data_IF_524600782232
#
_entry.id   IF_524600782232
#
_cell.length_a   1.000
_cell.length_b   1.000
_cell.length_c   1.000
_cell.angle_alpha   90.00
_cell.angle_beta   90.00
_cell.angle_gamma   90.00
#
_symmetry.space_group_name_H-M   'P 1'
#
loop_
_entity.id
_entity.type
_entity.pdbx_description
1 polymer ?
#
# COMPACT_ATOMS: atom_id res chain seq x y z
N UNK A 1 9.45 -6.68 22.10
CA UNK A 1 8.63 -5.90 20.77
C UNK A 1 7.53 -6.09 21.29
N UNK A 2 6.91 -5.53 22.42
CA UNK A 2 5.49 -5.50 22.91
C UNK A 2 4.85 -4.18 23.26
N UNK A 3 5.12 -3.16 22.83
CA UNK A 3 4.74 -1.43 22.73
C UNK A 3 3.93 -1.34 21.39
N UNK A 4 4.10 -2.31 20.07
CA UNK A 4 3.74 -1.83 19.45
C UNK A 4 2.71 -2.26 18.50
N UNK A 5 1.45 -2.45 18.13
CA UNK A 5 0.24 -2.88 18.45
C UNK A 5 0.29 -4.05 16.58
N UNK A 6 0.97 -4.52 16.40
CA UNK A 6 1.53 -5.02 15.29
C UNK A 6 2.62 -5.99 15.50
N UNK A 7 2.80 -7.25 14.14
CA UNK A 7 3.57 -8.41 14.20
C UNK A 7 4.72 -8.01 14.85
N UNK A 8 5.82 -8.70 15.55
CA UNK A 8 6.71 -8.65 15.46
C UNK A 8 8.05 -8.50 14.68
N UNK A 9 7.73 -9.10 13.57
CA UNK A 9 8.50 -8.88 12.21
C UNK A 9 8.56 -7.73 11.53
N UNK A 10 7.34 -7.23 11.53
CA UNK A 10 6.83 -5.60 11.05
C UNK A 10 7.59 -4.47 12.21
N UNK A 11 7.37 -5.03 13.45
CA UNK A 11 8.02 -3.86 14.63
C UNK A 11 9.70 -3.79 13.88
N UNK A 12 10.12 -5.20 13.85
CA UNK A 12 11.33 -5.13 13.89
C UNK A 12 12.17 -4.24 12.78
N UNK A 13 11.43 -4.16 11.61
CA UNK A 13 12.06 -3.61 10.23
C UNK A 13 11.11 -2.00 10.35
N UNK A 14 10.30 -1.38 11.14
CA UNK A 14 9.87 -0.24 11.25
C UNK A 14 11.30 0.42 12.56
N UNK A 15 11.82 -0.34 13.24
CA UNK A 15 12.79 -0.10 13.89
C UNK A 15 13.81 0.22 13.21
N UNK A 16 14.59 -0.78 12.59
CA UNK A 16 15.71 -1.10 11.51
C UNK A 16 15.57 0.31 10.15
N UNK A 17 14.13 0.51 9.90
CA UNK A 17 14.23 1.75 8.93
C UNK A 17 14.63 2.83 9.07
N UNK A 18 14.63 3.23 10.88
CA UNK A 18 15.46 4.55 11.57
C UNK A 18 16.54 4.22 11.02
N UNK A 19 17.78 3.59 11.39
CA UNK A 19 18.70 3.32 11.29
C UNK A 19 19.28 3.42 9.65
N UNK A 20 18.32 2.90 8.90
CA UNK A 20 18.91 3.01 7.28
C UNK A 20 18.14 4.37 6.65
N UNK A 21 17.23 5.19 7.77
CA UNK A 21 16.89 6.47 6.98
C UNK A 21 15.79 6.43 6.13
N UNK A 22 14.83 5.37 6.29
CA UNK A 22 14.06 5.14 5.37
C UNK A 22 12.80 4.81 6.34
N UNK A 23 12.47 5.85 6.80
CA UNK A 23 11.22 5.50 8.17
C UNK A 23 9.85 5.85 7.37
N UNK A 24 9.61 6.91 6.60
CA UNK A 24 7.86 7.54 5.93
C UNK A 24 7.80 6.47 5.06
N UNK A 25 8.57 5.54 4.26
CA UNK A 25 8.12 4.71 3.08
C UNK A 25 8.09 3.76 4.03
N UNK A 26 8.82 2.47 4.97
CA UNK A 26 8.35 2.02 5.64
C UNK A 26 7.40 1.62 6.76
N UNK A 27 7.01 2.92 7.08
CA UNK A 27 6.13 3.71 7.93
C UNK A 27 4.44 3.18 7.22
N UNK A 28 4.91 3.32 5.28
CA UNK A 28 3.51 3.52 4.65
C UNK A 28 3.33 2.25 4.05
N UNK A 29 4.28 1.34 3.82
CA UNK A 29 4.42 -0.06 3.70
C UNK A 29 3.31 -0.87 4.34
N UNK A 30 4.06 -0.77 5.91
CA UNK A 30 3.81 -1.38 7.23
C UNK A 30 2.20 -1.00 7.50
N UNK A 31 1.93 0.42 7.28
CA UNK A 31 0.08 0.82 7.62
C UNK A 31 -0.65 0.31 6.16
N UNK A 32 -0.11 0.18 5.22
CA UNK A 32 -0.72 -0.84 3.69
C UNK A 32 -0.89 -2.50 3.90
N UNK A 33 -0.16 -2.94 4.85
CA UNK A 33 0.11 -4.54 5.25
C UNK A 33 -0.56 -4.46 6.46
N UNK A 34 -1.39 -3.52 7.42
CA UNK A 34 -2.10 -3.84 8.31
C UNK A 34 -3.47 -3.73 7.96
N UNK A 35 -4.11 -2.81 6.56
CA UNK A 35 -5.37 -2.94 6.14
C UNK A 35 -5.74 -4.11 5.66
N UNK A 36 -6.97 -4.73 4.93
CA UNK A 36 -7.06 -5.97 4.39
C UNK A 36 -7.02 -5.29 2.73
N UNK A 37 -6.78 -6.05 1.75
CA UNK A 37 -6.99 -6.18 0.73
C UNK A 37 -7.09 -4.56 0.17
N UNK A 38 -6.22 -4.03 -0.04
CA UNK A 38 -6.24 -2.62 -0.61
C UNK A 38 -6.98 -2.12 -2.45
N UNK A 39 -6.62 -3.26 -2.72
CA UNK A 39 -6.96 -3.74 -4.38
C UNK A 39 -8.77 -4.19 -4.47
N UNK A 40 -9.74 -3.61 -5.14
CA UNK A 40 -10.90 -3.80 -5.45
C UNK A 40 -10.94 -5.27 -6.79
N UNK A 41 -10.96 -6.12 -6.65
CA UNK A 41 -11.24 -7.19 -7.96
C UNK A 41 -12.86 -7.66 -8.51
N UNK A 42 -13.60 -6.38 -8.78
CA UNK A 42 -15.41 -7.11 -8.96
C UNK A 42 -15.31 -7.93 -9.93
N UNK A 43 -15.91 -8.85 -9.99
CA UNK A 43 -16.01 -10.10 -11.36
C UNK A 43 -16.51 -9.97 -12.45
N UNK A 44 -17.35 -8.80 -12.84
CA UNK A 44 -17.63 -8.04 -14.24
C UNK A 44 -16.45 -7.42 -14.43
N UNK A 45 -15.21 -6.88 -13.86
CA UNK A 45 -14.29 -5.65 -14.42
C UNK A 45 -13.09 -6.40 -14.13
N UNK A 46 -12.50 -7.26 -13.93
CA UNK A 46 -11.33 -8.20 -13.37
C UNK A 46 -10.16 -7.83 -14.25
N UNK A 47 -10.78 -7.90 -15.55
CA UNK A 47 -9.28 -8.02 -16.81
C UNK A 47 -8.73 -5.97 -16.80
N UNK A 48 -10.08 -4.93 -16.67
CA UNK A 48 -9.82 -3.53 -16.01
C UNK A 48 -9.13 -3.08 -14.98
N UNK A 49 -9.59 -4.05 -13.57
CA UNK A 49 -8.94 -3.98 -12.31
C UNK A 49 -7.24 -4.33 -12.38
N UNK A 50 -6.85 -5.53 -13.21
CA UNK A 50 -5.90 -6.13 -13.19
C UNK A 50 -4.54 -5.27 -14.01
N UNK A 51 -5.21 -4.74 -15.43
CA UNK A 51 -4.83 -3.75 -16.22
C UNK A 51 -4.08 -2.21 -15.28
N UNK A 52 -5.05 -1.67 -14.44
CA UNK A 52 -4.72 -0.74 -13.76
C UNK A 52 -4.16 -1.35 -12.74
N UNK A 53 -4.25 -1.93 -11.50
CA UNK A 53 -3.06 -2.59 -10.77
C UNK A 53 -1.48 -2.91 -11.64
N UNK A 54 -1.90 -2.98 -12.71
CA UNK A 54 -0.45 -3.44 -13.52
C UNK A 54 0.51 -2.40 -13.83
N UNK A 55 -0.11 -0.96 -13.55
CA UNK A 55 0.54 0.30 -13.89
C UNK A 55 0.91 0.39 -12.64
N UNK A 56 1.26 -0.06 -11.23
CA UNK A 56 1.53 0.32 -10.06
C UNK A 56 2.72 -0.67 -10.33
N UNK A 57 2.53 -1.81 -10.49
CA UNK A 57 3.49 -3.03 -10.31
C UNK A 57 5.24 -2.85 -10.30
N UNK A 58 5.71 -2.59 -9.44
CA UNK A 58 7.07 -2.19 -9.60
C UNK A 58 8.31 -3.88 -9.61
N UNK A 59 8.91 -3.68 -10.34
CA UNK A 59 9.64 -5.14 -10.68
C UNK A 59 10.62 -5.20 -9.68
N UNK A 60 10.51 -5.05 -8.39
CA UNK A 60 11.20 -5.01 -6.91
C UNK A 60 10.46 -5.46 -6.26
N UNK A 61 9.36 -5.95 -6.18
CA UNK A 61 8.07 -6.26 -5.37
C UNK A 61 6.71 -5.64 -5.53
N UNK A 62 6.13 -6.43 -4.26
CA UNK A 62 5.40 -6.36 -4.12
C UNK A 62 4.61 -5.02 -2.94
N UNK A 63 5.66 -4.81 -2.11
CA UNK A 63 5.41 -4.07 -1.15
C UNK A 63 6.01 -2.45 -1.58
N UNK A 64 6.74 -2.35 -2.73
CA UNK A 64 7.25 -1.47 -3.64
C UNK A 64 5.73 -0.88 -4.36
N UNK A 65 5.70 -1.85 -4.57
CA UNK A 65 3.74 -1.63 -5.58
C UNK A 65 2.67 -1.12 -4.55
N UNK A 66 2.61 -1.29 -3.05
CA UNK A 66 1.54 -1.11 -2.31
C UNK A 66 2.48 0.63 -1.68
N UNK A 67 3.64 1.04 -2.05
CA UNK A 67 4.08 2.08 -2.00
C UNK A 67 4.01 3.05 -2.82
N UNK A 68 4.09 2.73 -4.27
CA UNK A 68 3.43 3.57 -5.82
C UNK A 68 2.28 3.82 -5.76
N UNK A 69 1.18 2.79 -5.16
CA UNK A 69 -0.41 2.76 -4.99
C UNK A 69 -0.55 4.10 -4.25
N UNK A 70 -0.10 4.59 -2.59
CA UNK A 70 -0.33 5.55 -1.71
C UNK A 70 0.42 6.04 -2.38
N UNK A 71 1.61 6.71 -2.80
CA UNK A 71 2.32 7.92 -3.53
C UNK A 71 1.32 8.55 -4.43
N UNK A 72 0.76 7.29 -5.19
CA UNK A 72 -0.17 7.91 -6.63
C UNK A 72 -1.36 8.56 -5.70
N UNK A 73 -2.06 7.73 -4.44
CA UNK A 73 -3.52 8.04 -3.94
C UNK A 73 -2.67 9.10 -3.17
N UNK A 74 -1.60 9.52 -2.32
CA UNK A 74 -1.18 11.23 -1.89
C UNK A 74 -1.09 12.26 -2.85
N UNK A 75 -0.25 11.60 -3.90
CA UNK A 75 -0.17 12.75 -4.87
C UNK A 75 -1.91 13.41 -6.00
N UNK A 76 -2.72 12.30 -5.71
CA UNK A 76 -4.31 12.45 -6.33
C UNK A 76 -4.95 13.44 -5.03
N UNK A 77 -4.02 13.86 -3.77
CA UNK A 77 -4.89 14.67 -3.06
C UNK A 77 -6.06 14.06 -2.47
N UNK A 78 -5.88 12.48 -2.11
CA UNK A 78 -6.65 11.82 -1.58
C UNK A 78 -8.50 11.18 -1.72
N UNK A 79 -7.94 11.62 -3.22
CA UNK A 79 -9.16 12.18 -4.17
C UNK A 79 -9.98 10.46 -3.66
N UNK A 80 -11.24 10.50 -3.38
CA UNK A 80 -11.87 9.11 -3.45
C UNK A 80 -12.68 8.76 -5.28
N UNK A 81 -12.58 9.66 -6.04
CA UNK A 81 -12.80 9.47 -7.53
C UNK A 81 -11.52 8.93 -7.59
N UNK A 82 -10.52 8.78 -7.13
CA UNK A 82 -9.10 8.59 -8.02
C UNK A 82 -8.85 6.88 -7.60
N UNK A 83 -9.39 6.67 -6.45
CA UNK A 83 -9.75 5.18 -5.67
C UNK A 83 -10.44 4.38 -6.33
N UNK A 84 -11.86 4.88 -6.78
CA UNK A 84 -12.99 4.32 -7.82
C UNK A 84 -12.15 4.28 -9.00
N UNK A 85 -11.36 4.80 -9.29
CA UNK A 85 -11.02 5.08 -10.94
C UNK A 85 -9.68 3.44 -11.08
N UNK A 86 -8.91 3.74 -10.21
CA UNK A 86 -7.79 2.74 -9.85
C UNK A 86 -8.25 1.21 -9.09
N UNK A 87 -9.53 1.69 -8.92
CA UNK A 87 -10.08 -0.08 -8.06
C UNK A 87 -9.31 -0.35 -6.84
N UNK A 88 -9.14 0.79 -6.06
CA UNK A 88 -8.48 1.23 -4.52
C UNK A 88 -9.40 1.22 -3.73
N UNK A 89 -9.28 0.11 -2.58
CA UNK A 89 -10.20 0.16 -1.76
C UNK A 89 -10.02 1.30 -0.60
N UNK A 90 -10.98 2.33 -0.45
CA UNK A 90 -10.64 3.60 0.51
C UNK A 90 -11.44 3.80 2.11
N UNK A 91 -12.25 2.68 2.40
CA UNK A 91 -12.85 1.96 3.34
C UNK A 91 -11.75 1.71 4.39
N UNK A 92 -11.31 2.24 5.66
CA UNK A 92 -11.32 1.17 6.73
C UNK A 92 -11.66 0.72 7.72
#
# INVERSE_FOLDING_TARGET
MTEFPMEPNLSKMLIMSVHLACSEEILTIVSMLSVQNVFYRPKDKQAIADQKKGKFNQPEGDHLTLLAVYNSWKNNKFSNAWCYDNFVQYEL
#
